data_IF_397469388633
#
_entry.id   IF_397469388633
#
_cell.length_a   1.000
_cell.length_b   1.000
_cell.length_c   1.000
_cell.angle_alpha   90.00
_cell.angle_beta   90.00
_cell.angle_gamma   90.00
#
_symmetry.space_group_name_H-M   'P 1'
#
loop_
_entity.id
_entity.type
_entity.pdbx_description
1 polymer ?
#
# COMPACT_ATOMS: atom_id res chain seq x y z
N UNK A 1 13.75 -8.93 -44.67
CA UNK A 1 14.51 -8.42 -43.57
C UNK A 1 14.84 -7.14 -42.94
N UNK A 2 14.76 -7.28 -41.41
CA UNK A 2 14.07 -6.25 -40.68
C UNK A 2 12.90 -5.40 -40.19
N UNK A 3 11.97 -5.90 -39.84
CA UNK A 3 11.06 -5.13 -38.71
C UNK A 3 12.02 -4.19 -38.09
N UNK A 4 11.62 -2.47 -37.74
CA UNK A 4 11.93 -1.44 -37.23
C UNK A 4 11.21 -1.57 -35.99
N UNK A 5 11.50 -2.10 -34.82
CA UNK A 5 10.88 -1.92 -33.45
C UNK A 5 10.99 -0.40 -32.91
N UNK A 6 9.46 0.68 -32.86
CA UNK A 6 9.43 1.58 -32.39
C UNK A 6 9.67 1.18 -30.86
N UNK A 7 10.86 1.96 -30.27
CA UNK A 7 11.25 2.27 -29.21
C UNK A 7 10.55 3.01 -28.11
N UNK A 8 9.64 2.10 -27.21
CA UNK A 8 8.67 3.01 -26.19
C UNK A 8 9.93 4.20 -25.57
N UNK A 9 9.41 5.30 -25.30
CA UNK A 9 9.46 5.98 -24.27
C UNK A 9 9.95 6.10 -22.99
N UNK A 10 11.31 5.97 -22.53
CA UNK A 10 11.72 5.44 -21.56
C UNK A 10 11.12 5.61 -20.05
N UNK A 11 10.06 5.50 -19.65
CA UNK A 11 9.53 5.37 -18.29
C UNK A 11 10.33 6.11 -16.70
N UNK A 12 10.94 6.61 -16.80
CA UNK A 12 11.41 6.87 -15.36
C UNK A 12 10.48 6.92 -14.31
N UNK A 13 11.37 6.31 -13.42
CA UNK A 13 10.86 6.00 -12.29
C UNK A 13 10.77 7.43 -11.22
N UNK A 14 9.20 7.49 -10.77
CA UNK A 14 9.33 8.87 -10.19
C UNK A 14 10.25 8.79 -9.14
N UNK A 15 11.51 8.67 -8.72
CA UNK A 15 12.37 8.18 -7.52
C UNK A 15 13.48 9.22 -8.64
N UNK A 16 13.35 10.24 -9.56
CA UNK A 16 14.70 10.45 -10.50
C UNK A 16 14.24 12.13 -10.81
N UNK A 17 12.92 12.46 -10.52
CA UNK A 17 11.95 14.17 -10.37
C UNK A 17 12.61 14.89 -9.42
N UNK A 18 13.01 16.08 -9.80
CA UNK A 18 13.71 17.49 -9.11
C UNK A 18 12.47 17.99 -8.21
N UNK A 19 12.42 18.14 -7.12
CA UNK A 19 11.36 18.67 -6.40
C UNK A 19 10.72 20.00 -7.42
N UNK A 20 11.27 20.47 -8.08
CA UNK A 20 10.25 21.80 -9.09
C UNK A 20 9.41 21.04 -10.25
N UNK A 21 9.81 20.19 -10.76
CA UNK A 21 9.37 19.46 -11.90
C UNK A 21 8.09 18.00 -11.27
N UNK A 22 8.13 18.02 -10.02
CA UNK A 22 7.17 17.39 -9.38
C UNK A 22 6.12 19.02 -8.86
N UNK A 23 6.54 19.74 -8.74
CA UNK A 23 5.17 20.42 -7.86
C UNK A 23 4.79 21.41 -9.83
N UNK A 24 5.69 21.58 -10.95
CA UNK A 24 4.94 21.93 -12.20
C UNK A 24 3.82 20.70 -12.69
N UNK A 25 3.70 19.91 -12.23
CA UNK A 25 2.85 18.53 -12.39
C UNK A 25 1.75 18.37 -11.57
N UNK A 26 1.49 19.24 -10.20
CA UNK A 26 0.57 18.69 -9.35
C UNK A 26 -0.63 19.09 -9.52
N UNK A 27 -0.92 20.15 -10.56
CA UNK A 27 -1.97 20.95 -11.02
C UNK A 27 -3.07 20.35 -12.41
N UNK A 28 -2.97 19.79 -12.40
CA UNK A 28 -3.77 18.90 -13.54
C UNK A 28 -4.43 17.48 -13.13
N UNK A 29 -5.64 17.89 -12.87
CA UNK A 29 -6.53 16.78 -12.36
C UNK A 29 -6.82 15.62 -12.54
N UNK A 30 -5.78 15.41 -11.04
CA UNK A 30 -5.81 13.45 -10.57
C UNK A 30 -7.30 13.24 -10.47
N UNK A 31 -7.99 13.33 -10.82
CA UNK A 31 -9.75 11.77 -10.83
C UNK A 31 -8.78 11.07 -11.16
N UNK A 32 -7.77 10.31 -10.08
CA UNK A 32 -7.07 8.88 -10.20
C UNK A 32 -8.04 8.27 -10.99
N UNK A 33 -7.51 8.24 -12.01
CA UNK A 33 -8.04 6.62 -12.87
C UNK A 33 -7.75 5.50 -12.52
N UNK A 34 -8.54 4.98 -11.36
CA UNK A 34 -7.69 3.79 -11.17
C UNK A 34 -7.98 2.68 -12.00
N UNK A 35 -6.83 2.50 -12.71
CA UNK A 35 -6.67 1.65 -13.67
C UNK A 35 -6.69 0.07 -13.00
N UNK A 36 -7.43 -0.97 -13.25
CA UNK A 36 -7.64 -2.17 -12.92
C UNK A 36 -6.95 -3.01 -12.64
N UNK A 37 -6.06 -2.28 -11.16
CA UNK A 37 -5.17 -3.18 -10.61
C UNK A 37 -6.55 -4.45 -10.25
N UNK A 38 -6.38 -5.28 -10.58
CA UNK A 38 -6.89 -6.84 -10.43
C UNK A 38 -8.20 -7.03 -9.16
N UNK A 39 -9.36 -6.97 -9.27
CA UNK A 39 -10.15 -6.92 -8.15
C UNK A 39 -9.57 -7.76 -7.35
N UNK A 40 -8.86 -8.60 -7.18
CA UNK A 40 -8.16 -9.74 -6.28
C UNK A 40 -7.29 -8.90 -5.17
N UNK A 41 -6.88 -8.04 -5.31
CA UNK A 41 -6.13 -7.67 -4.24
C UNK A 41 -6.93 -6.12 -3.46
N UNK A 42 -7.92 -6.07 -3.69
CA UNK A 42 -8.83 -5.26 -2.53
C UNK A 42 -9.92 -6.07 -1.86
N UNK A 43 -10.04 -7.33 -2.32
CA UNK A 43 -10.78 -8.58 -1.27
C UNK A 43 -10.94 -8.18 -0.37
N UNK A 44 -11.50 -8.21 0.90
CA UNK A 44 -11.59 -8.34 1.94
C UNK A 44 -11.02 -9.12 2.94
N UNK A 45 -10.76 -10.38 2.13
CA UNK A 45 -10.23 -11.78 2.34
C UNK A 45 -11.23 -12.60 3.28
N UNK A 46 -11.02 -13.52 4.45
CA UNK A 46 -11.56 -14.61 4.91
C UNK A 46 -11.56 -13.41 6.26
N UNK A 47 -13.00 -13.00 6.68
CA UNK A 47 -13.51 -12.89 7.67
C UNK A 47 -14.70 -11.76 7.64
N UNK A 48 -15.40 -11.65 8.97
CA UNK A 48 -16.59 -10.88 9.07
C UNK A 48 -16.04 -8.87 8.34
N UNK A 49 -15.29 -8.63 8.29
CA UNK A 49 -14.73 -6.80 8.30
C UNK A 49 -15.12 -6.81 6.60
N UNK A 50 -15.92 -6.59 5.87
CA UNK A 50 -16.51 -6.59 4.22
C UNK A 50 -15.72 -5.00 3.56
N UNK A 51 -16.10 -4.06 4.40
CA UNK A 51 -15.33 -2.87 4.41
C UNK A 51 -14.03 -1.94 5.25
N UNK A 52 -13.81 -1.17 4.98
CA UNK A 52 -13.22 0.02 6.35
C UNK A 52 -12.72 0.80 5.65
N UNK A 53 -12.85 2.18 6.00
CA UNK A 53 -12.38 3.29 5.64
C UNK A 53 -11.94 4.33 6.63
N UNK A 54 -10.37 4.53 6.88
CA UNK A 54 -10.12 5.40 7.60
C UNK A 54 -10.67 6.60 7.64
N UNK A 55 -10.66 6.97 9.26
CA UNK A 55 -11.53 8.67 9.41
C UNK A 55 -10.19 9.37 9.41
N UNK A 56 -10.37 10.96 9.81
CA UNK A 56 -9.27 11.80 9.82
C UNK A 56 -8.07 11.44 11.19
N UNK A 57 -6.60 12.03 10.57
CA UNK A 57 -6.07 11.54 11.35
C UNK A 57 -6.20 12.04 12.86
N UNK A 58 -5.58 10.66 13.49
CA UNK A 58 -6.06 10.89 15.33
C UNK A 58 -4.48 10.68 15.67
N UNK A 59 -3.81 11.90 15.84
CA UNK A 59 -2.15 11.23 16.62
C UNK A 59 -2.33 10.97 17.84
N UNK A 60 -3.51 10.62 18.72
CA UNK A 60 -3.02 10.18 20.14
C UNK A 60 -3.52 8.29 19.67
N UNK A 61 -4.47 8.13 18.78
CA UNK A 61 -4.89 7.01 18.28
C UNK A 61 -3.83 6.21 17.41
N UNK A 62 -3.10 6.74 16.82
CA UNK A 62 -1.52 6.36 15.92
C UNK A 62 -0.23 6.44 16.88
N UNK A 63 -0.64 6.59 18.19
CA UNK A 63 0.25 6.75 19.35
C UNK A 63 -0.05 5.48 20.00
N UNK A 64 -1.37 5.13 19.99
CA UNK A 64 -1.73 4.02 20.64
C UNK A 64 -0.96 2.93 19.89
N UNK A 65 -1.77 3.14 18.37
CA UNK A 65 -1.51 1.58 17.85
C UNK A 65 -0.16 1.37 17.29
N UNK A 66 0.77 2.26 17.14
CA UNK A 66 2.38 2.38 17.52
C UNK A 66 2.85 1.66 18.91
N UNK A 67 2.10 2.12 20.14
CA UNK A 67 2.79 0.81 20.90
C UNK A 67 2.51 -0.44 20.97
N UNK A 68 1.11 -1.11 20.60
CA UNK A 68 0.69 -2.08 20.53
C UNK A 68 1.80 -3.09 18.89
N UNK A 69 1.61 -1.95 18.28
CA UNK A 69 2.49 -3.01 17.05
C UNK A 69 3.78 -3.24 17.30
N UNK A 70 4.58 -2.51 18.65
CA UNK A 70 5.60 -3.15 18.70
C UNK A 70 5.76 -3.75 20.31
N UNK A 71 4.61 -4.02 20.32
CA UNK A 71 4.54 -5.15 21.57
C UNK A 71 4.20 -6.66 21.19
N UNK A 72 3.41 -6.34 19.62
CA UNK A 72 2.79 -7.89 19.26
C UNK A 72 3.51 -8.26 17.86
N UNK A 73 3.56 -7.20 17.08
CA UNK A 73 4.23 -7.28 15.61
C UNK A 73 5.29 -7.49 15.38
N UNK A 74 6.49 -6.36 16.44
CA UNK A 74 7.20 -6.16 15.66
C UNK A 74 8.36 -7.01 16.17
N UNK A 75 8.14 -7.96 16.50
CA UNK A 75 9.37 -9.23 16.50
C UNK A 75 9.15 -10.09 15.53
N UNK A 76 8.42 -10.71 14.16
CA UNK A 76 8.15 -10.45 13.39
C UNK A 76 8.22 -9.56 11.97
N UNK A 77 7.79 -8.40 12.33
CA UNK A 77 7.45 -7.27 10.86
C UNK A 77 8.21 -6.59 11.55
N UNK A 78 8.96 -5.90 9.81
CA UNK A 78 9.97 -4.67 10.64
C UNK A 78 9.33 -3.45 9.80
N UNK A 79 9.36 -2.17 9.43
CA UNK A 79 8.76 -1.37 8.52
C UNK A 79 8.90 -1.43 7.56
N UNK A 80 10.25 -1.55 7.11
CA UNK A 80 11.20 -1.04 5.72
C UNK A 80 11.84 -2.28 5.05
N UNK A 81 11.74 -3.45 5.94
CA UNK A 81 12.67 -4.68 5.17
C UNK A 81 12.06 -6.08 6.05
N UNK A 82 11.93 -6.83 4.74
CA UNK A 82 11.29 -8.14 5.66
C UNK A 82 12.23 -8.83 6.55
N UNK A 83 11.48 -10.08 7.26
CA UNK A 83 12.26 -10.41 8.43
C UNK A 83 11.42 -11.83 8.42
N UNK A 84 10.69 -12.27 9.79
CA UNK A 84 10.13 -13.47 9.46
C UNK A 84 8.14 -13.10 8.84
N UNK A 85 8.28 -11.69 9.02
CA UNK A 85 6.68 -11.82 8.33
C UNK A 85 7.74 -10.51 7.38
N UNK A 86 6.78 -10.23 6.05
CA UNK A 86 6.85 -9.18 5.07
C UNK A 86 7.11 -7.88 5.78
N UNK A 87 7.94 -6.30 4.97
CA UNK A 87 7.71 -5.21 5.61
C UNK A 87 6.50 -4.30 5.47
N UNK A 88 6.29 -4.08 6.77
CA UNK A 88 4.86 -2.97 6.49
C UNK A 88 4.74 -2.43 6.10
N UNK A 89 5.53 -0.87 5.30
CA UNK A 89 5.64 0.06 4.41
C UNK A 89 4.91 -0.43 3.48
N UNK A 90 4.17 0.32 3.31
CA UNK A 90 2.98 0.17 1.71
C UNK A 90 1.86 -0.87 1.56
N UNK A 91 1.90 -1.99 2.84
CA UNK A 91 0.78 -2.48 3.43
C UNK A 91 -0.41 -2.23 2.11
N UNK A 92 -1.25 -0.93 2.70
CA UNK A 92 -2.26 -0.31 1.63
C UNK A 92 -1.91 -0.32 0.25
N UNK A 93 -0.59 0.01 -0.33
CA UNK A 93 -1.25 -0.16 -1.90
C UNK A 93 -1.12 -1.51 -1.99
N UNK A 94 -0.89 -2.72 -1.52
CA UNK A 94 -1.43 -4.14 -1.80
C UNK A 94 -2.07 -4.87 -1.33
N UNK A 95 -3.14 -4.23 -0.22
CA UNK A 95 -3.93 -4.74 0.53
C UNK A 95 -5.25 -3.74 1.17
N UNK A 96 -6.36 -4.20 1.56
CA UNK A 96 -7.70 -3.20 1.57
C UNK A 96 -7.19 -3.42 3.05
N UNK A 97 -7.99 -1.64 3.66
CA UNK A 97 -7.99 -1.81 4.86
C UNK A 97 -8.65 -2.77 5.72
N UNK A 98 -9.81 -3.60 5.14
CA UNK A 98 -10.52 -4.14 5.45
C UNK A 98 -10.07 -5.81 6.21
N UNK A 99 -9.16 -5.77 4.77
CA UNK A 99 -8.05 -7.05 4.93
C UNK A 99 -7.53 -7.03 5.64
N UNK A 100 -6.38 -6.02 5.89
CA UNK A 100 -5.78 -5.82 6.79
C UNK A 100 -6.29 -6.25 8.37
N UNK A 101 -7.49 -5.37 9.03
CA UNK A 101 -8.18 -5.77 10.25
C UNK A 101 -8.58 -7.64 10.03
N UNK A 102 -9.18 -8.28 9.08
CA UNK A 102 -9.35 -9.51 9.05
C UNK A 102 -8.18 -10.04 9.52
N UNK A 103 -6.73 -9.79 8.55
CA UNK A 103 -5.41 -10.47 9.19
C UNK A 103 -5.37 -10.10 9.91
N UNK A 104 -5.34 -9.26 11.36
CA UNK A 104 -5.09 -9.43 12.88
C UNK A 104 -6.12 -10.00 13.22
N UNK A 105 -7.40 -10.27 13.15
CA UNK A 105 -8.14 -11.33 13.72
C UNK A 105 -7.98 -12.57 13.59
N UNK A 106 -7.94 -13.06 12.16
CA UNK A 106 -7.27 -14.49 12.00
C UNK A 106 -6.45 -14.45 10.98
N UNK A 107 -5.31 -14.60 10.96
CA UNK A 107 -3.98 -14.93 10.42
C UNK A 107 -3.74 -16.15 9.78
N UNK A 108 -4.06 -16.90 10.69
CA UNK A 108 -3.79 -18.46 10.21
C UNK A 108 -4.98 -19.16 8.96
N UNK A 109 -6.06 -18.53 8.35
CA UNK A 109 -7.05 -18.60 7.23
C UNK A 109 -6.44 -17.28 6.47
N UNK A 110 -5.15 -16.30 6.32
CA UNK A 110 -5.33 -15.05 5.93
C UNK A 110 -4.24 -15.37 4.80
N UNK A 111 -3.27 -16.37 5.77
CA UNK A 111 -1.68 -16.17 4.97
C UNK A 111 -1.28 -17.52 3.60
#
# INVERSE_FOLDING_TARGET
GKKTEDKPAEDKSLMEMTPKEFKKNLHKNSTVTLTPISQTKRSPGIGPIKSFNFGDFDSELSKRGGKIFKQKCAICHKTDKKMIGPAMKGIYNKRSPAWVMNMMLNPTEMI
#
